data_IF_045274607363
#
_entry.id   IF_045274607363
#
_cell.length_a   1.000
_cell.length_b   1.000
_cell.length_c   1.000
_cell.angle_alpha   90.00
_cell.angle_beta   90.00
_cell.angle_gamma   90.00
#
_symmetry.space_group_name_H-M   'P 1'
#
loop_
_entity.id
_entity.type
_entity.pdbx_description
1 polymer ?
#
# COMPACT_ATOMS: atom_id res chain seq x y z
N UNK A 1 -4.79 3.00 -11.51
CA UNK A 1 -3.77 3.26 -11.00
C UNK A 1 -3.59 4.38 -9.75
N UNK A 2 -3.81 5.97 -9.81
CA UNK A 2 -3.29 6.56 -8.86
C UNK A 2 -5.04 6.80 -7.93
N UNK A 3 -6.36 6.67 -8.72
CA UNK A 3 -7.42 6.39 -8.22
C UNK A 3 -7.82 5.22 -7.44
N UNK A 4 -7.23 3.74 -8.37
CA UNK A 4 -7.25 3.15 -7.23
C UNK A 4 -6.47 2.91 -6.08
N UNK A 5 -4.91 3.24 -6.12
CA UNK A 5 -4.52 3.63 -5.06
C UNK A 5 -5.35 4.11 -3.85
N UNK A 6 -5.52 5.27 -4.24
CA UNK A 6 -6.63 6.54 -3.06
C UNK A 6 -8.08 5.44 -2.91
N UNK A 7 -8.17 4.98 -3.79
CA UNK A 7 -9.80 4.15 -2.84
C UNK A 7 -9.03 2.91 -1.96
N UNK A 8 -7.93 2.62 -2.48
CA UNK A 8 -7.55 1.81 -1.24
C UNK A 8 -6.99 1.76 -0.02
N UNK A 9 -6.91 3.30 0.02
CA UNK A 9 -6.53 4.12 1.16
C UNK A 9 -7.88 3.66 2.34
N UNK A 10 -8.37 3.16 2.79
CA UNK A 10 -8.82 2.78 4.57
C UNK A 10 -8.41 4.09 4.98
N UNK A 11 -9.45 5.44 4.55
CA UNK A 11 -9.30 6.62 6.02
C UNK A 11 -10.34 6.85 6.29
N UNK A 12 -11.30 5.93 6.50
CA UNK A 12 -13.08 5.63 6.90
C UNK A 12 -12.46 6.63 8.55
N UNK A 13 -11.29 5.66 9.50
CA UNK A 13 -11.01 6.10 10.59
C UNK A 13 -10.43 7.30 11.34
N UNK A 14 -10.23 8.21 10.12
CA UNK A 14 -9.50 9.54 10.24
C UNK A 14 -10.67 10.66 10.74
N UNK A 15 -9.72 11.48 11.75
CA UNK A 15 -11.17 12.60 12.14
C UNK A 15 -11.79 13.54 10.85
N UNK A 16 -10.90 14.04 9.98
CA UNK A 16 -11.20 14.53 8.53
C UNK A 16 -11.62 13.92 7.39
N UNK A 17 -11.74 12.64 7.44
CA UNK A 17 -12.37 12.05 6.42
C UNK A 17 -12.95 12.22 5.42
N UNK A 18 -14.10 12.97 5.71
CA UNK A 18 -15.11 13.95 4.53
C UNK A 18 -14.30 14.72 3.87
N UNK A 19 -13.16 15.62 4.40
CA UNK A 19 -12.94 16.56 3.77
C UNK A 19 -11.69 16.14 3.29
N UNK A 20 -10.65 14.99 3.48
CA UNK A 20 -10.15 14.42 2.73
C UNK A 20 -10.45 13.72 1.18
N UNK A 21 -11.58 13.07 1.30
CA UNK A 21 -11.90 12.23 0.21
C UNK A 21 -12.86 13.41 -0.59
N UNK A 22 -13.25 14.26 0.12
CA UNK A 22 -13.94 15.80 -1.32
C UNK A 22 -12.94 16.32 -1.94
N UNK A 23 -11.53 16.24 -1.04
CA UNK A 23 -10.22 17.28 -1.69
C UNK A 23 -9.90 16.04 -2.36
N UNK A 24 -9.80 14.86 -2.51
CA UNK A 24 -9.41 13.84 -3.47
C UNK A 24 -10.22 13.68 -4.56
N UNK A 25 -11.71 13.84 -4.19
CA UNK A 25 -12.38 13.99 -5.78
C UNK A 25 -12.42 15.44 -6.65
N UNK A 26 -11.96 16.23 -5.83
CA UNK A 26 -11.36 17.58 -6.44
C UNK A 26 -10.14 17.40 -7.24
N UNK A 27 -8.94 16.96 -6.20
CA UNK A 27 -7.86 16.33 -7.19
C UNK A 27 -8.04 15.39 -8.44
N UNK A 28 -9.05 14.45 -8.51
CA UNK A 28 -8.92 13.56 -9.29
C UNK A 28 -8.89 14.31 -11.27
N UNK A 29 -9.99 15.49 -10.91
CA UNK A 29 -9.60 16.52 -12.28
C UNK A 29 -8.45 16.93 -12.83
N UNK A 30 -7.72 17.40 -11.73
CA UNK A 30 -6.60 17.96 -11.80
C UNK A 30 -5.43 16.60 -12.34
N UNK A 31 -5.07 15.52 -11.70
CA UNK A 31 -4.48 14.71 -11.91
C UNK A 31 -4.92 13.94 -13.47
N UNK A 32 -6.14 13.83 -13.91
CA UNK A 32 -6.49 13.41 -14.96
C UNK A 32 -5.71 14.94 -16.35
N UNK A 33 -6.20 15.49 -16.23
CA UNK A 33 -5.69 16.91 -16.78
C UNK A 33 -4.22 17.04 -17.27
N UNK A 34 -3.22 16.74 -15.85
CA UNK A 34 -1.78 15.97 -15.93
C UNK A 34 -1.10 15.14 -17.04
N UNK A 35 -2.65 14.37 -16.94
CA UNK A 35 -2.19 13.08 -18.11
C UNK A 35 -2.34 13.27 -19.07
N UNK A 36 -3.47 14.33 -19.69
CA UNK A 36 -4.05 14.40 -21.13
C UNK A 36 -2.08 16.26 -21.28
N UNK A 37 -2.10 16.40 -20.33
CA UNK A 37 -1.01 17.55 -20.72
C UNK A 37 0.74 16.48 -21.26
N UNK A 38 0.46 15.35 -20.18
CA UNK A 38 1.70 14.38 -20.65
C UNK A 38 1.53 13.88 -22.17
N UNK A 39 0.07 13.33 -22.20
CA UNK A 39 -0.47 12.64 -23.40
C UNK A 39 -0.25 13.76 -24.88
N UNK A 40 -0.52 15.00 -24.71
CA UNK A 40 -0.52 16.26 -25.50
C UNK A 40 1.09 16.85 -25.98
N UNK A 41 1.84 17.47 -25.08
CA UNK A 41 3.39 17.55 -24.85
C UNK A 41 4.24 16.56 -24.76
N UNK A 42 4.13 15.41 -24.26
CA UNK A 42 4.86 14.24 -24.56
C UNK A 42 4.37 13.93 -25.51
N UNK A 43 5.39 13.04 -26.15
CA UNK A 43 5.42 11.42 -27.49
C UNK A 43 6.27 10.52 -26.74
N UNK A 44 6.01 10.23 -25.29
CA UNK A 44 6.85 9.43 -25.22
C UNK A 44 6.82 7.03 -25.52
N UNK A 45 5.74 6.99 -25.95
CA UNK A 45 5.44 6.02 -26.42
C UNK A 45 4.50 6.60 -28.31
N UNK A 46 5.75 7.25 -29.12
CA UNK A 46 5.56 6.81 -30.43
C UNK A 46 6.93 6.03 -30.66
N UNK A 47 6.12 4.65 -31.36
CA UNK A 47 7.24 3.79 -32.06
C UNK A 47 7.69 4.09 -33.51
N UNK A 48 8.36 5.04 -33.32
CA UNK A 48 9.27 5.87 -34.40
C UNK A 48 8.54 6.82 -35.47
N UNK A 49 7.31 7.59 -34.51
CA UNK A 49 6.81 8.82 -35.56
C UNK A 49 7.89 9.80 -35.77
N UNK A 50 8.33 10.52 -36.48
CA UNK A 50 9.09 11.77 -37.10
C UNK A 50 7.87 12.98 -36.72
N UNK A 51 7.41 13.04 -35.91
CA UNK A 51 6.41 14.60 -35.62
C UNK A 51 7.04 15.57 -34.85
N UNK A 52 7.10 16.57 -35.00
CA UNK A 52 7.47 17.67 -34.46
C UNK A 52 7.00 18.25 -33.14
N UNK A 53 7.41 17.97 -32.09
CA UNK A 53 6.70 17.91 -30.88
C UNK A 53 6.93 19.41 -29.81
N UNK A 54 5.81 19.43 -29.72
CA UNK A 54 5.16 20.90 -28.83
C UNK A 54 5.83 20.77 -27.40
N UNK A 55 6.94 21.18 -27.71
CA UNK A 55 7.32 21.42 -25.90
C UNK A 55 6.36 22.46 -24.83
N UNK A 56 6.51 21.72 -23.56
CA UNK A 56 6.14 22.21 -22.52
C UNK A 56 6.75 23.94 -22.48
N UNK A 57 5.64 24.95 -22.07
CA UNK A 57 6.74 26.59 -22.09
C UNK A 57 6.83 25.85 -20.17
N UNK A 58 8.15 26.50 -19.83
CA UNK A 58 8.27 27.12 -18.67
C UNK A 58 8.03 26.93 -17.47
N UNK A 59 6.74 27.97 -17.64
CA UNK A 59 5.74 28.03 -16.53
C UNK A 59 4.62 27.02 -16.41
N UNK A 60 4.30 26.30 -17.45
CA UNK A 60 3.49 24.77 -17.89
C UNK A 60 4.60 23.80 -17.14
N UNK A 61 5.70 23.71 -16.98
CA UNK A 61 6.76 22.49 -16.43
C UNK A 61 6.45 22.81 -14.92
N UNK A 62 6.42 24.24 -14.77
CA UNK A 62 6.73 24.80 -13.25
C UNK A 62 5.09 24.49 -12.64
N UNK A 63 4.18 24.52 -12.99
CA UNK A 63 2.76 24.41 -12.17
C UNK A 63 2.96 23.23 -12.60
N UNK A 64 2.84 22.14 -13.26
CA UNK A 64 2.66 20.82 -13.39
C UNK A 64 3.51 20.20 -12.10
N UNK A 65 4.85 20.25 -12.15
CA UNK A 65 5.58 20.02 -11.08
C UNK A 65 5.33 20.17 -9.92
N UNK A 66 5.10 21.40 -9.19
CA UNK A 66 4.53 21.89 -8.00
C UNK A 66 3.48 21.16 -7.50
N UNK A 67 1.93 20.92 -8.40
CA UNK A 67 1.02 20.14 -8.59
C UNK A 67 0.99 19.03 -8.35
N UNK A 68 2.10 18.23 -8.88
CA UNK A 68 2.12 16.79 -8.47
C UNK A 68 3.28 16.78 -7.58
N UNK A 69 3.73 17.29 -7.11
CA UNK A 69 4.52 17.19 -5.97
C UNK A 69 3.78 17.35 -4.70
N UNK A 70 2.69 18.31 -4.71
CA UNK A 70 2.18 18.42 -3.43
C UNK A 70 0.79 16.89 -3.45
N UNK A 71 0.43 17.03 -4.42
CA UNK A 71 -0.29 15.12 -4.71
C UNK A 71 0.55 13.81 -4.40
N UNK A 72 1.42 14.15 -4.81
CA UNK A 72 2.23 12.81 -4.55
C UNK A 72 2.86 12.90 -3.41
N UNK A 73 3.71 13.67 -2.36
CA UNK A 73 3.84 14.25 -0.83
C UNK A 73 2.42 13.58 -0.56
N UNK A 74 1.49 14.01 -0.35
CA UNK A 74 0.12 13.79 0.12
C UNK A 74 0.13 12.30 0.39
N UNK A 75 -0.43 11.73 -0.95
CA UNK A 75 -0.40 10.25 -1.10
C UNK A 75 0.86 9.15 -0.77
N UNK A 76 1.97 9.88 -0.53
CA UNK A 76 3.00 9.33 0.34
C UNK A 76 3.03 9.23 1.34
N UNK A 77 2.75 10.14 2.36
CA UNK A 77 2.64 10.24 3.42
C UNK A 77 1.23 9.49 4.39
N UNK A 78 0.23 9.20 3.49
CA UNK A 78 -0.67 8.39 3.73
C UNK A 78 -0.38 6.95 3.76
N UNK A 79 0.79 6.92 2.55
CA UNK A 79 1.53 5.28 2.39
C UNK A 79 2.05 5.01 3.87
N UNK A 80 3.05 6.14 4.23
CA UNK A 80 3.88 5.70 5.34
C UNK A 80 2.95 5.53 6.28
N UNK A 81 2.54 6.64 6.74
CA UNK A 81 1.71 6.86 8.07
C UNK A 81 -0.01 6.21 8.04
N UNK A 82 -0.65 5.26 7.11
CA UNK A 82 -2.03 4.90 7.77
C UNK A 82 -1.38 3.26 7.88
N UNK A 83 -1.62 3.05 8.77
CA UNK A 83 -1.35 1.05 9.11
C UNK A 83 -2.24 0.45 8.63
N UNK A 84 -3.49 0.48 7.68
CA UNK A 84 -4.31 -0.02 7.03
C UNK A 84 -3.43 -0.28 5.98
N UNK A 85 -2.38 0.69 5.22
CA UNK A 85 -2.20 0.55 3.79
C UNK A 85 -0.70 -0.86 3.94
N UNK A 86 -0.26 -0.57 5.14
CA UNK A 86 1.23 -1.27 5.70
C UNK A 86 0.83 -2.77 5.43
N UNK A 87 -0.90 -3.32 6.06
CA UNK A 87 -0.99 -4.60 5.80
C UNK A 87 -1.88 -5.16 4.27
N UNK A 88 -1.71 -4.07 3.39
CA UNK A 88 -1.92 -4.60 2.20
C UNK A 88 -0.86 -4.63 1.40
N UNK A 89 0.11 -4.81 1.86
CA UNK A 89 2.17 -4.91 1.34
C UNK A 89 1.83 -6.64 1.21
N UNK A 90 2.40 -6.71 -0.15
CA UNK A 90 2.62 -7.83 -0.47
C UNK A 90 3.82 -8.74 0.73
N UNK A 91 2.64 -9.68 1.54
CA UNK A 91 3.88 -9.89 2.53
C UNK A 91 4.89 -11.30 1.90
N UNK A 92 6.01 -11.30 2.54
CA UNK A 92 6.59 -12.34 2.36
C UNK A 92 6.80 -13.64 3.72
N UNK A 93 5.89 -14.64 3.39
CA UNK A 93 6.43 -15.52 4.56
C UNK A 93 7.58 -15.62 5.49
N UNK A 94 8.66 -15.22 4.48
CA UNK A 94 9.78 -15.32 5.31
C UNK A 94 10.38 -14.43 6.49
N UNK A 95 9.65 -13.08 6.17
CA UNK A 95 9.78 -11.69 7.01
C UNK A 95 8.79 -12.04 8.09
N UNK A 96 8.45 -12.60 8.65
CA UNK A 96 7.87 -13.29 9.45
C UNK A 96 7.70 -14.44 10.23
N UNK A 97 9.56 -14.48 10.45
CA UNK A 97 9.32 -15.76 10.98
C UNK A 97 9.39 -16.18 12.12
N UNK A 98 9.54 -15.32 13.42
CA UNK A 98 9.06 -15.47 14.92
C UNK A 98 7.92 -15.58 14.84
N UNK A 99 7.07 -15.16 14.27
CA UNK A 99 5.50 -15.50 14.44
C UNK A 99 5.10 -16.48 13.64
N UNK A 100 5.50 -16.86 12.69
CA UNK A 100 5.51 -18.31 11.64
C UNK A 100 5.86 -19.93 12.99
N UNK A 101 6.96 -19.20 13.67
CA UNK A 101 7.48 -20.39 14.66
C UNK A 101 6.38 -20.35 15.71
N UNK A 102 5.76 -19.34 16.33
CA UNK A 102 4.83 -19.43 17.39
C UNK A 102 3.83 -19.92 16.77
N UNK A 103 2.86 -19.59 15.40
CA UNK A 103 1.61 -20.85 15.10
C UNK A 103 2.25 -21.67 14.35
N UNK A 104 3.55 -22.12 14.32
CA UNK A 104 3.15 -23.96 14.07
C UNK A 104 3.68 -24.32 15.81
N UNK A 105 4.35 -23.81 16.42
CA UNK A 105 4.16 -24.23 18.05
C UNK A 105 2.57 -24.29 18.93
N UNK A 106 2.28 -23.29 18.69
CA UNK A 106 0.69 -23.42 18.99
C UNK A 106 -0.54 -24.24 18.13
N UNK A 107 -0.43 -24.59 17.30
CA UNK A 107 -1.15 -24.77 16.34
C UNK A 107 -0.89 -25.91 14.95
N UNK A 108 0.04 -26.31 15.35
CA UNK A 108 0.65 -27.41 14.39
C UNK A 108 0.03 -28.74 14.99
N UNK A 109 -0.66 -29.18 13.69
CA UNK A 109 -1.25 -31.03 14.38
C UNK A 109 0.16 -31.99 14.46
N UNK A 110 0.31 -32.58 16.34
CA UNK A 110 1.07 -33.33 16.36
C UNK A 110 0.85 -34.60 15.34
N UNK A 111 1.40 -35.51 14.65
CA UNK A 111 1.26 -36.44 14.44
C UNK A 111 2.47 -37.34 14.58
N UNK A 112 1.83 -38.84 14.40
CA UNK A 112 2.96 -39.76 14.53
C UNK A 112 3.93 -39.35 13.96
N UNK A 113 5.18 -40.23 14.30
CA UNK A 113 6.72 -40.12 13.95
C UNK A 113 7.07 -40.16 12.32
N UNK A 114 7.23 -38.59 11.62
CA UNK A 114 7.93 -38.23 10.57
C UNK A 114 7.07 -37.25 9.92
N UNK A 115 5.72 -37.18 10.05
CA UNK A 115 4.89 -36.05 9.15
C UNK A 115 4.53 -34.72 10.29
N UNK A 116 5.16 -33.96 9.74
CA UNK A 116 5.45 -32.27 10.24
C UNK A 116 4.42 -31.43 9.28
N UNK A 117 3.45 -30.94 9.56
CA UNK A 117 2.70 -30.19 8.78
C UNK A 117 3.18 -28.89 9.33
N UNK A 118 3.87 -27.63 8.34
CA UNK A 118 3.41 -26.54 8.75
C UNK A 118 2.71 -25.79 8.88
N UNK A 119 1.77 -25.57 10.04
CA UNK A 119 0.58 -24.73 10.04
C UNK A 119 0.83 -23.42 9.50
N UNK A 120 1.51 -22.46 9.95
CA UNK A 120 1.94 -21.28 9.17
C UNK A 120 2.35 -20.88 7.85
N UNK A 121 2.69 -21.98 7.43
CA UNK A 121 3.05 -21.88 5.93
C UNK A 121 1.49 -22.33 5.13
N UNK A 122 0.41 -23.32 5.42
CA UNK A 122 -0.23 -23.71 5.40
C UNK A 122 -1.13 -23.04 5.53
N UNK A 123 -1.66 -21.93 6.54
CA UNK A 123 -2.23 -20.69 6.82
C UNK A 123 -1.93 -19.82 5.76
N UNK A 124 -0.20 -19.36 5.50
CA UNK A 124 -0.46 -18.22 4.07
C UNK A 124 -0.32 -18.59 3.33
N UNK A 125 -0.29 -19.82 2.49
CA UNK A 125 -0.62 -20.26 1.09
C UNK A 125 -2.40 -20.32 1.43
N UNK A 126 -2.64 -20.45 1.78
CA UNK A 126 -4.55 -21.35 1.69
C UNK A 126 -5.25 -20.06 2.10
N UNK A 127 -5.20 -19.22 3.09
CA UNK A 127 -5.84 -18.31 3.77
C UNK A 127 -5.01 -16.77 4.24
N UNK A 128 -4.85 -16.29 3.31
CA UNK A 128 -3.72 -15.17 3.71
C UNK A 128 -4.90 -14.09 4.58
N UNK A 129 -5.41 -13.93 4.73
CA UNK A 129 -6.56 -12.92 5.63
C UNK A 129 -6.88 -13.38 6.85
N UNK A 130 -6.70 -14.54 7.21
CA UNK A 130 -6.76 -15.28 8.03
C UNK A 130 -5.19 -15.31 8.89
N UNK A 131 -3.94 -15.36 8.16
CA UNK A 131 -3.19 -15.25 8.55
C UNK A 131 -2.68 -13.97 9.05
N UNK A 132 -2.81 -12.87 8.04
CA UNK A 132 -2.98 -11.67 8.82
C UNK A 132 -3.64 -10.91 10.05
N UNK A 133 -4.95 -11.54 10.17
CA UNK A 133 -5.64 -11.67 11.52
C UNK A 133 -4.66 -12.46 13.06
N UNK A 134 -3.92 -13.39 12.31
CA UNK A 134 -3.33 -14.17 13.27
C UNK A 134 -1.94 -13.10 13.94
N UNK A 135 -2.00 -12.40 12.64
CA UNK A 135 -0.15 -11.67 12.99
C UNK A 135 -0.90 -10.18 13.71
N UNK A 136 -1.91 -9.78 13.41
CA UNK A 136 -2.03 -8.58 14.56
C UNK A 136 -2.17 -9.04 16.15
N UNK A 137 -3.07 -10.08 16.04
CA UNK A 137 -3.22 -10.50 17.58
C UNK A 137 -1.79 -11.51 17.85
N UNK A 138 -0.84 -11.40 17.70
CA UNK A 138 0.68 -11.63 18.44
C UNK A 138 1.17 -10.50 18.42
N UNK A 139 1.12 -9.58 17.39
CA UNK A 139 1.80 -7.85 17.75
C UNK A 139 0.77 -7.66 19.43
N UNK A 140 -0.60 -8.08 19.32
CA UNK A 140 -0.85 -7.10 20.42
C UNK A 140 -0.50 -7.99 21.81
N UNK A 141 -0.09 -8.96 21.59
CA UNK A 141 0.34 -9.75 22.89
C UNK A 141 1.87 -9.66 23.01
N UNK A 142 2.26 -9.63 22.17
CA UNK A 142 4.01 -9.24 22.29
C UNK A 142 3.69 -7.13 22.70
N UNK A 143 3.11 -6.24 22.56
CA UNK A 143 2.71 -5.41 23.22
C UNK A 143 2.49 -5.33 24.58
N UNK A 144 1.66 -6.19 25.40
CA UNK A 144 1.03 -6.40 25.98
C UNK A 144 1.78 -6.69 26.95
N UNK A 145 2.65 -8.02 26.71
CA UNK A 145 4.31 -8.67 27.60
C UNK A 145 5.36 -7.55 27.80
N UNK A 146 5.37 -6.77 26.85
CA UNK A 146 6.36 -5.44 26.87
C UNK A 146 6.29 -4.58 27.91
N UNK A 147 4.63 -4.56 28.01
CA UNK A 147 4.49 -3.56 29.01
C UNK A 147 4.24 -3.52 30.89
N UNK A 148 3.89 -5.26 30.53
CA UNK A 148 4.43 -5.76 32.18
C UNK A 148 5.54 -6.35 32.43
N UNK A 149 6.29 -5.64 31.45
CA UNK A 149 7.87 -5.90 31.81
C UNK A 149 8.68 -4.27 32.46
N UNK A 150 7.73 -3.28 32.20
CA UNK A 150 8.58 -1.77 32.71
C UNK A 150 7.98 -1.56 34.26
#
# INVERSE_FOLDING_TARGET
MVIETLNSLNINNHPDYEHINQLFSRLNGVIQYIGEIRNSVGCYASHGQDIEHKKPTKDLALFVSHTTNSVLGFILHLYIFSDVLQMNHRIRYEDYAKFNRFLDEEYAPKFPEGLSISYSLALFEQDIEAYKEFYEEYISLEQERLQETL
#
